data_IF_417933266333
#
_entry.id   IF_417933266333
#
_cell.length_a   1.000
_cell.length_b   1.000
_cell.length_c   1.000
_cell.angle_alpha   90.00
_cell.angle_beta   90.00
_cell.angle_gamma   90.00
#
_symmetry.space_group_name_H-M   'P 1'
#
loop_
_entity.id
_entity.type
_entity.pdbx_description
1 polymer ?
#
# COMPACT_ATOMS: atom_id res chain seq x y z
N UNK A 1 -10.70 25.15 -16.01
CA UNK A 1 -9.74 24.42 -15.57
C UNK A 1 -8.96 23.36 -16.42
N UNK A 2 -7.42 23.65 -16.22
CA UNK A 2 -6.80 22.69 -17.35
C UNK A 2 -7.44 21.27 -17.39
N UNK A 3 -7.04 20.41 -18.02
CA UNK A 3 -7.22 19.24 -18.65
C UNK A 3 -6.81 18.09 -18.05
N UNK A 4 -5.09 19.22 -17.69
CA UNK A 4 -3.48 18.33 -17.97
C UNK A 4 -3.44 18.72 -16.32
N UNK A 5 -3.37 17.77 -15.78
CA UNK A 5 -2.22 17.50 -14.82
C UNK A 5 -0.50 18.00 -15.03
N UNK A 6 -0.10 18.58 -14.26
CA UNK A 6 1.63 18.85 -14.22
C UNK A 6 2.31 18.87 -13.09
N UNK A 7 3.25 18.29 -12.71
CA UNK A 7 4.21 17.98 -11.92
C UNK A 7 4.58 19.22 -11.33
N UNK A 8 4.88 20.28 -12.76
CA UNK A 8 5.50 21.33 -12.76
C UNK A 8 5.20 22.33 -12.21
N UNK A 9 3.65 21.98 -12.04
CA UNK A 9 2.71 23.10 -11.34
C UNK A 9 2.53 22.93 -9.75
N UNK A 10 3.29 22.11 -9.58
CA UNK A 10 3.05 21.85 -8.17
C UNK A 10 4.48 22.31 -7.44
N UNK A 11 3.96 22.38 -6.00
CA UNK A 11 5.04 23.63 -5.12
C UNK A 11 5.57 23.01 -4.52
N UNK A 12 4.70 21.57 -3.73
CA UNK A 12 5.55 20.67 -2.75
C UNK A 12 5.20 19.18 -3.65
N UNK A 13 6.27 18.31 -3.63
CA UNK A 13 5.68 16.56 -3.75
C UNK A 13 6.33 16.01 -2.76
N UNK A 14 5.08 15.58 -2.19
CA UNK A 14 5.27 14.46 -1.09
C UNK A 14 4.86 12.56 -1.57
N UNK A 15 5.40 12.14 -0.69
CA UNK A 15 5.79 10.70 -0.64
C UNK A 15 5.28 10.13 0.46
N UNK A 16 4.40 8.72 0.34
CA UNK A 16 4.93 7.49 1.41
C UNK A 16 6.02 7.14 0.97
N UNK A 17 6.46 6.23 2.18
CA UNK A 17 8.12 5.97 2.26
C UNK A 17 7.39 4.07 1.56
N UNK A 18 7.17 3.15 2.35
CA UNK A 18 6.39 1.87 2.31
C UNK A 18 5.83 1.66 1.42
N UNK A 19 5.90 0.82 0.46
CA UNK A 19 5.67 0.40 -1.25
C UNK A 19 5.09 1.56 -1.82
N UNK A 20 5.64 2.82 -1.17
CA UNK A 20 5.88 3.70 -2.49
C UNK A 20 7.27 3.99 -2.87
N UNK A 21 8.10 4.18 -2.22
CA UNK A 21 9.35 5.25 -2.02
C UNK A 21 10.09 3.69 -2.07
N UNK A 22 10.31 3.02 -0.81
CA UNK A 22 10.80 1.81 0.01
C UNK A 22 10.21 0.78 -0.93
N UNK A 23 10.40 0.08 -2.10
CA UNK A 23 9.94 -1.06 -2.85
C UNK A 23 10.62 -2.43 -1.59
N UNK A 24 9.56 -3.26 -1.73
CA UNK A 24 9.98 -4.02 -1.65
C UNK A 24 9.42 -6.11 -2.40
N UNK A 25 10.41 -6.56 -2.34
CA UNK A 25 9.86 -7.93 -2.93
C UNK A 25 8.93 -8.64 -2.28
N UNK A 26 7.86 -8.48 -2.76
CA UNK A 26 6.21 -9.09 -2.61
C UNK A 26 6.33 -10.13 -2.23
N UNK A 27 6.80 -11.16 -2.85
CA UNK A 27 7.46 -12.71 -2.81
C UNK A 27 7.24 -13.04 -1.55
N UNK A 28 8.76 -12.58 -1.41
CA UNK A 28 9.27 -12.72 -0.09
C UNK A 28 8.85 -12.10 0.82
N UNK A 29 8.21 -10.71 1.12
CA UNK A 29 7.66 -9.85 1.63
C UNK A 29 6.43 -10.44 2.70
N UNK A 30 5.59 -11.28 1.92
CA UNK A 30 4.27 -11.24 1.80
C UNK A 30 4.67 -12.63 2.52
N UNK A 31 5.13 -13.65 2.16
CA UNK A 31 5.37 -14.96 2.72
C UNK A 31 6.15 -14.61 4.16
N UNK A 32 6.77 -13.93 4.81
CA UNK A 32 7.39 -13.58 6.11
C UNK A 32 6.07 -13.05 6.53
N UNK A 33 5.36 -12.36 6.23
CA UNK A 33 4.44 -11.61 6.84
C UNK A 33 3.22 -12.95 7.63
N UNK A 34 3.08 -13.73 6.39
CA UNK A 34 1.80 -14.91 6.15
C UNK A 34 2.76 -15.60 7.70
N UNK A 35 3.75 -16.33 7.60
CA UNK A 35 4.52 -16.88 8.10
C UNK A 35 4.87 -16.32 9.72
N UNK A 36 4.95 -15.46 10.00
CA UNK A 36 4.80 -14.60 11.21
C UNK A 36 3.04 -14.22 11.92
N UNK A 37 2.39 -14.06 11.16
CA UNK A 37 0.69 -14.11 11.53
C UNK A 37 0.65 -15.85 11.71
N UNK A 38 0.80 -16.78 10.57
CA UNK A 38 0.12 -17.87 11.53
C UNK A 38 0.92 -18.76 12.39
N UNK A 39 2.21 -18.23 12.54
CA UNK A 39 3.24 -19.05 13.89
C UNK A 39 2.71 -18.11 15.05
N UNK A 40 1.98 -16.83 14.86
CA UNK A 40 1.31 -16.35 16.19
C UNK A 40 0.24 -16.95 16.55
N UNK A 41 -0.87 -17.30 15.78
CA UNK A 41 -1.40 -18.43 15.63
C UNK A 41 -1.69 -19.63 16.91
N UNK A 42 -1.02 -19.97 15.94
CA UNK A 42 -0.40 -21.44 16.54
C UNK A 42 0.24 -21.67 17.72
N UNK A 43 1.47 -20.63 18.32
CA UNK A 43 1.97 -20.61 19.27
C UNK A 43 1.39 -20.21 20.62
N UNK A 44 0.73 -18.75 19.91
CA UNK A 44 -0.19 -17.98 21.42
C UNK A 44 -1.52 -18.22 21.53
N UNK A 45 -2.39 -18.90 20.36
CA UNK A 45 -3.63 -18.72 20.28
C UNK A 45 -4.03 -20.22 20.44
N UNK A 46 -3.18 -20.99 19.77
CA UNK A 46 -3.59 -22.35 20.10
C UNK A 46 -4.27 -22.92 19.00
N UNK A 47 -4.21 -22.42 17.79
CA UNK A 47 -4.52 -22.65 16.58
C UNK A 47 -4.26 -23.74 15.76
N UNK A 48 -4.47 -24.51 15.21
CA UNK A 48 -3.88 -25.89 14.26
C UNK A 48 -2.17 -25.34 13.29
N UNK A 49 -1.78 -26.34 13.58
CA UNK A 49 -0.17 -26.17 13.25
C UNK A 49 -0.45 -26.45 11.65
N UNK A 50 -1.70 -26.83 11.09
CA UNK A 50 -1.82 -27.12 9.54
C UNK A 50 -1.55 -25.85 9.10
N UNK A 51 -2.08 -23.85 9.91
CA UNK A 51 -1.50 -23.16 9.17
C UNK A 51 -0.23 -22.69 8.89
N UNK A 52 0.64 -23.16 9.47
CA UNK A 52 2.27 -23.29 8.62
C UNK A 52 2.29 -23.58 7.70
N UNK A 53 1.45 -24.64 6.76
CA UNK A 53 1.52 -25.15 6.01
C UNK A 53 1.42 -24.66 4.86
N UNK A 54 2.04 -23.96 4.00
CA UNK A 54 1.95 -22.84 2.53
C UNK A 54 2.20 -23.68 1.55
N UNK A 55 1.04 -23.66 0.30
CA UNK A 55 1.51 -24.07 -0.80
C UNK A 55 1.06 -23.04 -1.98
N UNK A 56 1.69 -23.00 -3.04
CA UNK A 56 1.66 -22.39 -4.16
C UNK A 56 -0.27 -21.96 -4.76
N UNK A 57 -0.36 -23.66 -4.79
CA UNK A 57 -1.70 -23.60 -5.08
C UNK A 57 -2.42 -22.33 -4.12
N UNK A 58 -2.55 -22.17 -2.83
CA UNK A 58 -3.43 -21.56 -1.44
C UNK A 58 -2.32 -19.68 -1.75
N UNK A 59 -1.72 -19.48 -2.31
CA UNK A 59 -0.86 -18.56 -2.28
C UNK A 59 -1.37 -17.49 -3.36
N UNK A 60 -2.56 -18.13 -4.79
CA UNK A 60 -2.98 -17.52 -5.51
C UNK A 60 -3.93 -16.53 -4.83
N UNK A 61 -4.28 -17.06 -3.55
CA UNK A 61 -5.51 -16.13 -3.01
C UNK A 61 -5.28 -15.08 -2.30
N UNK A 62 -3.99 -14.81 -2.26
CA UNK A 62 -3.31 -13.32 -1.40
C UNK A 62 -3.94 -12.48 -2.30
N UNK A 63 -4.45 -11.29 -2.77
CA UNK A 63 -5.20 -10.67 -3.30
C UNK A 63 -5.59 -9.25 -2.96
N UNK A 64 -4.52 -8.08 -3.40
CA UNK A 64 -5.14 -7.03 -3.06
C UNK A 64 -6.55 -6.33 -3.43
N UNK A 65 -7.42 -5.81 -2.17
CA UNK A 65 -8.88 -5.37 -3.00
C UNK A 65 -10.04 -6.06 -2.41
N UNK A 66 -9.60 -7.03 -1.49
CA UNK A 66 -10.47 -8.14 -1.12
C UNK A 66 -11.41 -7.45 0.36
N UNK A 67 -12.47 -7.54 0.43
CA UNK A 67 -12.65 -7.16 1.95
C UNK A 67 -13.37 -8.76 2.79
N UNK A 68 -13.16 -8.69 4.01
CA UNK A 68 -13.30 -10.04 4.47
C UNK A 68 -14.72 -9.03 5.71
N UNK A 69 -15.75 -10.02 5.56
CA UNK A 69 -17.05 -10.09 6.37
C UNK A 69 -16.84 -11.26 7.51
N UNK A 70 -16.77 -10.40 8.29
CA UNK A 70 -16.01 -10.92 9.70
C UNK A 70 -17.39 -11.41 10.50
N UNK A 71 -18.80 -11.18 9.77
CA UNK A 71 -19.89 -12.10 10.58
C UNK A 71 -19.96 -13.13 9.51
N UNK A 72 -19.78 -13.34 8.11
CA UNK A 72 -20.12 -14.14 7.98
C UNK A 72 -18.98 -15.29 7.38
N UNK A 73 -17.92 -14.42 7.64
CA UNK A 73 -16.31 -15.62 7.10
C UNK A 73 -16.07 -15.70 5.47
N UNK A 74 -17.09 -14.36 5.01
CA UNK A 74 -16.83 -14.53 3.78
C UNK A 74 -15.79 -13.77 2.95
N UNK A 75 -15.20 -13.97 2.09
CA UNK A 75 -14.47 -12.52 1.42
C UNK A 75 -15.01 -12.28 0.11
N UNK A 76 -15.06 -11.13 -0.32
CA UNK A 76 -15.76 -10.46 -1.00
C UNK A 76 -14.71 -9.70 -1.86
N UNK A 77 -14.98 -9.40 -3.25
CA UNK A 77 -14.80 -8.90 -4.36
C UNK A 77 -15.50 -7.92 -5.12
N UNK A 78 -15.90 -6.81 -4.82
CA UNK A 78 -16.96 -5.69 -5.24
C UNK A 78 -16.78 -5.22 -6.58
N UNK A 79 -17.83 -4.80 -7.00
CA UNK A 79 -18.19 -3.66 -8.43
C UNK A 79 -18.61 -2.77 -7.94
N UNK A 80 -18.12 -1.44 -8.71
CA UNK A 80 -18.48 -0.31 -8.45
C UNK A 80 -19.52 0.27 -7.55
N UNK A 81 -20.44 -0.22 -7.62
CA UNK A 81 -21.97 -0.52 -7.15
C UNK A 81 -22.21 -1.37 -5.79
N UNK A 82 -21.21 -2.09 -5.36
CA UNK A 82 -21.18 -3.03 -4.46
C UNK A 82 -22.02 -4.00 -4.37
N UNK A 83 -22.29 -4.33 -5.85
CA UNK A 83 -22.30 -5.77 -6.46
C UNK A 83 -20.93 -6.95 -6.34
N UNK A 84 -21.62 -8.24 -5.51
CA UNK A 84 -20.46 -9.10 -5.17
C UNK A 84 -20.47 -9.92 -6.24
N UNK A 85 -19.00 -9.69 -7.51
CA UNK A 85 -18.25 -9.96 -8.24
C UNK A 85 -18.08 -11.53 -7.98
N UNK A 86 -17.18 -11.79 -7.07
CA UNK A 86 -16.57 -12.93 -6.89
C UNK A 86 -16.58 -13.25 -4.95
N UNK A 87 -16.99 -14.09 -4.69
CA UNK A 87 -17.20 -14.72 -3.10
C UNK A 87 -16.28 -15.87 -2.95
N UNK A 88 -16.01 -16.40 -1.55
CA UNK A 88 -15.50 -17.54 -1.05
C UNK A 88 -15.90 -17.44 0.49
N UNK A 89 -15.79 -18.82 0.95
CA UNK A 89 -16.73 -19.16 2.24
C UNK A 89 -15.44 -19.67 3.11
N UNK A 90 -14.73 -19.09 3.59
CA UNK A 90 -13.10 -19.48 4.09
C UNK A 90 -12.38 -19.64 2.59
N UNK A 91 -11.37 -20.84 2.06
CA UNK A 91 -11.16 -20.85 0.85
C UNK A 91 -11.59 -21.36 -0.07
N UNK A 92 -12.87 -21.39 0.30
CA UNK A 92 -14.02 -22.38 -0.90
C UNK A 92 -14.72 -21.21 -2.18
N UNK A 93 -14.71 -21.35 -3.02
CA UNK A 93 -15.41 -20.78 -3.81
C UNK A 93 -16.66 -20.60 -4.13
N UNK A 94 -17.43 -19.47 -3.87
CA UNK A 94 -18.74 -19.58 -3.68
C UNK A 94 -19.29 -19.44 -5.75
N UNK A 95 -20.17 -20.76 -5.45
CA UNK A 95 -20.89 -20.65 -6.64
C UNK A 95 -21.91 -19.36 -7.45
N UNK A 96 -22.33 -18.87 -8.75
CA UNK A 96 -23.32 -17.84 -8.66
C UNK A 96 -23.92 -17.66 -7.92
N UNK A 97 -24.93 -18.77 -7.78
CA UNK A 97 -25.93 -19.02 -7.47
C UNK A 97 -25.89 -19.22 -5.66
N UNK A 98 -24.61 -19.56 -5.02
CA UNK A 98 -24.05 -19.53 -3.76
C UNK A 98 -24.57 -17.89 -2.97
N UNK A 99 -23.75 -16.98 -4.34
CA UNK A 99 -23.70 -15.96 -3.87
C UNK A 99 -25.13 -15.23 -3.77
N UNK A 100 -26.13 -15.53 -4.99
CA UNK A 100 -27.08 -15.13 -5.14
C UNK A 100 -28.10 -15.58 -4.20
N UNK A 101 -27.96 -16.34 -3.62
CA UNK A 101 -28.51 -16.95 -2.57
C UNK A 101 -28.29 -16.37 -1.25
N UNK A 102 -27.01 -15.91 -0.58
CA UNK A 102 -27.09 -15.60 0.10
C UNK A 102 -27.01 -14.11 0.16
N UNK A 103 -26.80 -13.04 -0.69
CA UNK A 103 -26.48 -11.77 -1.23
C UNK A 103 -27.72 -11.43 -2.07
N UNK A 104 -28.86 -12.31 -1.91
CA UNK A 104 -29.88 -11.65 -2.98
C UNK A 104 -29.58 -11.99 -4.54
N UNK A 105 -30.98 -11.56 -5.47
CA UNK A 105 -30.45 -11.79 -6.57
C UNK A 105 -29.54 -10.37 -7.31
N UNK A 106 -29.70 -9.26 -6.63
CA UNK A 106 -28.87 -8.12 -7.27
C UNK A 106 -27.36 -8.48 -6.98
N UNK A 107 -26.88 -9.28 -5.94
CA UNK A 107 -25.65 -9.84 -5.16
C UNK A 107 -25.44 -8.13 -4.58
N UNK A 108 -26.31 -7.64 -3.32
CA UNK A 108 -25.40 -6.31 -2.96
C UNK A 108 -24.97 -6.74 -1.99
N UNK A 109 -23.98 -6.45 -1.46
CA UNK A 109 -23.00 -6.70 -0.01
C UNK A 109 -23.57 -5.63 1.08
N UNK A 110 -24.43 -5.79 1.85
CA UNK A 110 -25.15 -5.25 3.04
C UNK A 110 -24.11 -4.10 3.51
N UNK A 111 -22.65 -4.24 3.54
CA UNK A 111 -22.26 -2.87 4.40
C UNK A 111 -21.47 -1.96 3.44
N UNK A 112 -21.62 -2.02 1.90
CA UNK A 112 -20.92 -1.29 0.90
C UNK A 112 -20.88 0.31 1.23
N UNK A 113 -22.03 0.71 1.69
CA UNK A 113 -22.54 2.04 1.77
C UNK A 113 -21.16 2.82 2.70
N UNK A 114 -21.15 1.63 4.10
CA UNK A 114 -20.31 2.23 5.07
C UNK A 114 -18.55 1.98 4.41
N UNK A 115 -18.41 1.06 3.70
CA UNK A 115 -17.12 0.65 3.23
C UNK A 115 -16.73 2.09 2.36
N UNK A 116 -17.83 2.07 1.12
CA UNK A 116 -17.78 3.49 0.08
C UNK A 116 -17.37 4.45 0.38
N UNK A 117 -17.93 5.19 1.78
CA UNK A 117 -17.77 6.36 2.16
C UNK A 117 -17.25 7.08 3.11
N UNK A 118 -16.29 5.86 4.02
CA UNK A 118 -15.63 6.08 5.15
C UNK A 118 -14.15 5.67 5.30
N UNK A 119 -13.50 4.55 4.35
CA UNK A 119 -13.07 3.42 4.50
C UNK A 119 -12.53 3.53 5.59
N UNK A 120 -12.95 3.46 6.88
CA UNK A 120 -12.71 3.40 8.22
C UNK A 120 -12.78 1.70 8.48
N UNK A 121 -12.09 1.32 10.21
CA UNK A 121 -12.07 0.21 10.46
C UNK A 121 -13.50 0.07 11.02
N UNK A 122 -13.91 -1.34 11.19
CA UNK A 122 -15.16 -1.83 11.00
C UNK A 122 -15.08 -3.05 12.10
N UNK A 123 -16.12 -3.42 12.85
CA UNK A 123 -15.85 -4.33 13.59
C UNK A 123 -16.95 -5.45 12.78
N UNK A 124 -17.51 -4.99 12.03
CA UNK A 124 -18.14 -6.37 11.16
C UNK A 124 -17.32 -6.56 9.61
N UNK A 125 -16.21 -5.84 9.14
CA UNK A 125 -15.46 -6.16 8.23
C UNK A 125 -13.97 -5.93 8.26
N UNK A 126 -13.47 -5.87 7.40
CA UNK A 126 -12.22 -5.95 7.12
C UNK A 126 -11.69 -5.56 5.40
N UNK A 127 -11.20 -4.04 4.95
CA UNK A 127 -10.18 -4.02 3.49
C UNK A 127 -9.33 -4.28 3.63
N UNK A 128 -8.63 -5.51 2.62
CA UNK A 128 -7.61 -5.52 2.61
C UNK A 128 -6.74 -4.64 1.50
N UNK A 129 -5.95 -3.77 1.85
CA UNK A 129 -5.81 -2.31 0.59
C UNK A 129 -4.02 -1.98 0.50
N UNK A 130 -3.24 -2.65 1.74
CA UNK A 130 -1.87 -2.26 1.33
C UNK A 130 -1.03 -4.02 1.56
N UNK A 131 0.24 -4.02 1.12
CA UNK A 131 0.95 -5.61 1.43
C UNK A 131 1.09 -5.91 2.79
N UNK A 132 1.06 -5.03 3.77
CA UNK A 132 1.62 -5.46 5.13
C UNK A 132 0.66 -6.54 5.80
N UNK A 133 -0.44 -6.61 5.55
CA UNK A 133 -1.82 -7.48 6.28
C UNK A 133 -2.21 -8.30 5.08
N UNK A 134 -1.97 -7.96 3.94
CA UNK A 134 -2.46 -9.03 2.88
C UNK A 134 -2.40 -10.39 2.97
N UNK A 135 -1.42 -11.18 3.39
CA UNK A 135 -1.32 -12.52 3.04
C UNK A 135 -2.45 -12.84 4.85
N UNK A 136 -2.93 -11.76 5.61
CA UNK A 136 -4.04 -12.47 6.71
C UNK A 136 -5.44 -12.93 5.64
N UNK A 137 -5.63 -12.39 4.48
CA UNK A 137 -6.92 -12.69 3.85
C UNK A 137 -6.77 -14.15 3.58
N UNK A 138 -5.72 -14.76 2.97
CA UNK A 138 -5.77 -16.25 3.54
C UNK A 138 -5.70 -16.72 4.99
N UNK A 139 -5.24 -16.25 5.67
CA UNK A 139 -5.31 -16.86 6.71
C UNK A 139 -6.22 -16.61 7.46
N UNK A 140 -6.92 -16.13 7.41
CA UNK A 140 -8.76 -15.73 7.82
C UNK A 140 -9.41 -16.78 7.20
N UNK A 141 -9.32 -16.70 5.67
CA UNK A 141 -10.13 -18.10 5.10
C UNK A 141 -9.72 -19.15 5.29
N UNK A 142 -8.73 -19.39 5.75
CA UNK A 142 -8.16 -20.93 6.75
C UNK A 142 -8.94 -21.00 7.93
N UNK A 143 -8.44 -20.17 8.91
CA UNK A 143 -9.06 -20.15 10.00
C UNK A 143 -10.84 -20.42 10.05
N UNK A 144 -11.60 -19.98 8.92
CA UNK A 144 -13.20 -19.94 8.80
C UNK A 144 -13.75 -21.44 8.27
N UNK A 145 -12.26 -22.00 7.41
CA UNK A 145 -12.52 -23.30 6.84
C UNK A 145 -12.39 -24.31 7.96
N UNK A 146 -11.06 -24.22 8.96
CA UNK A 146 -11.05 -24.85 10.51
C UNK A 146 -12.36 -24.70 11.42
N UNK A 147 -12.53 -23.36 11.46
CA UNK A 147 -13.90 -23.56 12.60
C UNK A 147 -15.10 -24.27 11.84
N UNK A 148 -15.70 -24.05 10.47
CA UNK A 148 -16.25 -24.88 9.81
C UNK A 148 -16.11 -26.47 9.96
N UNK A 149 -15.24 -26.63 9.81
CA UNK A 149 -14.53 -28.26 10.28
C UNK A 149 -14.92 -28.76 11.58
N UNK A 150 -14.76 -27.98 12.11
CA UNK A 150 -15.29 -28.00 13.99
C UNK A 150 -16.56 -28.21 14.31
N UNK A 151 -17.30 -27.55 13.58
CA UNK A 151 -18.57 -27.50 13.05
C UNK A 151 -19.07 -26.45 14.27
N UNK A 152 -18.50 -25.24 14.39
CA UNK A 152 -18.41 -24.17 15.17
C UNK A 152 -19.01 -23.26 14.13
N UNK A 153 -20.04 -21.93 14.97
CA UNK A 153 -20.66 -21.25 13.97
C UNK A 153 -18.86 -20.21 13.88
N UNK A 154 -18.84 -19.45 12.56
CA UNK A 154 -17.99 -18.48 12.25
C UNK A 154 -18.65 -17.00 13.18
N UNK A 155 -18.22 -16.51 13.84
CA UNK A 155 -18.25 -15.24 14.41
C UNK A 155 -16.93 -14.47 14.14
N UNK A 156 -16.83 -12.97 14.87
CA UNK A 156 -16.06 -11.77 14.62
C UNK A 156 -14.86 -12.05 15.46
N UNK A 157 -14.35 -13.00 16.53
CA UNK A 157 -14.27 -13.81 17.67
C UNK A 157 -12.47 -13.79 17.03
N UNK A 158 -12.08 -14.55 16.13
CA UNK A 158 -11.37 -14.90 14.83
C UNK A 158 -10.48 -13.86 14.60
N UNK A 159 -11.20 -12.54 14.73
CA UNK A 159 -10.91 -11.14 13.63
C UNK A 159 -9.88 -10.69 15.10
N UNK A 160 -9.94 -11.13 16.08
CA UNK A 160 -9.53 -10.35 17.54
C UNK A 160 -8.40 -11.01 17.79
N UNK A 161 -8.17 -12.30 17.48
CA UNK A 161 -6.61 -13.01 17.28
C UNK A 161 -5.53 -12.44 16.21
N UNK A 162 -6.89 -12.31 14.68
CA UNK A 162 -6.02 -11.83 13.86
C UNK A 162 -5.30 -10.28 13.90
N UNK A 163 -5.98 -9.97 15.07
CA UNK A 163 -5.50 -8.16 14.89
C UNK A 163 -4.45 -8.27 15.95
N UNK A 164 -4.62 -9.37 16.93
CA UNK A 164 -3.42 -9.78 18.08
C UNK A 164 -2.52 -10.03 17.22
N UNK A 165 -2.44 -10.93 16.55
CA UNK A 165 -1.20 -11.24 15.39
C UNK A 165 -0.80 -10.03 14.39
N UNK A 166 -1.23 -9.63 14.25
CA UNK A 166 -0.77 -7.77 13.73
C UNK A 166 -0.07 -7.25 14.25
N UNK A 167 -0.43 -6.91 15.29
CA UNK A 167 -0.09 -6.02 16.41
C UNK A 167 1.13 -6.63 17.10
N UNK A 168 1.37 -8.36 17.28
CA UNK A 168 2.55 -8.70 17.74
C UNK A 168 3.32 -8.44 16.63
N UNK A 169 3.08 -8.33 15.37
CA UNK A 169 4.22 -7.74 14.71
C UNK A 169 4.43 -6.83 14.09
N UNK A 170 3.98 -5.59 14.02
CA UNK A 170 3.85 -4.42 13.94
C UNK A 170 3.88 -3.58 15.26
N UNK A 171 3.85 -3.83 16.82
CA UNK A 171 3.82 -2.85 17.46
C UNK A 171 5.08 -2.09 17.30
N UNK A 172 4.89 -0.77 18.52
CA UNK A 172 5.66 0.20 18.38
C UNK A 172 7.13 -0.01 19.20
N UNK A 173 7.06 -1.32 19.75
CA UNK A 173 8.57 -1.80 20.05
C UNK A 173 8.72 -2.97 19.45
N UNK A 174 8.40 -3.48 18.56
CA UNK A 174 8.80 -4.77 17.70
C UNK A 174 9.98 -4.59 17.26
N UNK A 175 10.04 -3.67 16.41
CA UNK A 175 11.19 -3.59 15.68
C UNK A 175 13.00 -3.29 17.05
N UNK A 176 12.49 -2.05 17.82
CA UNK A 176 13.36 -1.92 18.42
C UNK A 176 14.02 -2.95 19.48
N UNK A 177 12.74 -3.98 19.93
CA UNK A 177 13.35 -4.84 20.71
C UNK A 177 13.61 -6.05 19.79
N UNK A 178 13.42 -6.11 18.68
CA UNK A 178 13.63 -7.65 17.76
C UNK A 178 12.45 -8.80 18.03
N UNK A 179 11.62 -8.14 18.08
CA UNK A 179 10.32 -9.30 18.84
C UNK A 179 9.68 -9.68 17.80
N UNK A 180 8.98 -10.73 17.94
CA UNK A 180 8.23 -11.51 16.37
C UNK A 180 9.32 -11.94 15.57
N UNK A 181 8.80 -12.43 14.63
CA UNK A 181 9.49 -12.77 13.22
C UNK A 181 9.50 -11.93 12.03
N UNK A 182 8.87 -11.15 11.97
CA UNK A 182 9.27 -10.28 10.80
C UNK A 182 9.75 -9.62 10.56
N UNK A 183 10.39 -8.26 12.08
CA UNK A 183 11.37 -7.36 11.91
C UNK A 183 12.78 -8.49 12.35
N UNK A 184 13.01 -9.20 12.80
CA UNK A 184 14.25 -10.01 12.88
C UNK A 184 15.02 -10.81 11.77
N UNK A 185 13.79 -10.76 10.99
CA UNK A 185 14.43 -11.58 9.54
C UNK A 185 14.52 -10.57 8.46
N UNK A 186 13.56 -9.05 8.34
CA UNK A 186 13.65 -8.31 8.01
C UNK A 186 15.24 -7.42 8.28
N UNK A 187 15.78 -7.19 9.45
CA UNK A 187 17.15 -7.07 10.05
C UNK A 187 17.96 -7.72 9.45
N UNK A 188 18.06 -9.07 9.66
CA UNK A 188 18.99 -10.05 9.66
C UNK A 188 19.96 -10.15 7.95
N UNK A 189 18.54 -10.27 7.03
CA UNK A 189 18.87 -10.11 5.71
C UNK A 189 17.88 -8.77 5.41
N UNK A 190 17.88 -7.99 4.77
CA UNK A 190 17.06 -7.13 4.16
C UNK A 190 17.37 -6.51 3.06
N UNK A 191 18.20 -7.36 2.38
CA UNK A 191 18.28 -6.97 0.67
C UNK A 191 17.56 -8.65 0.42
N UNK A 192 16.71 -9.25 1.19
CA UNK A 192 15.99 -10.37 0.47
C UNK A 192 14.80 -9.74 0.52
N UNK A 193 14.10 -8.93 1.33
CA UNK A 193 13.15 -8.02 1.37
C UNK A 193 12.88 -6.90 0.80
N UNK A 194 13.39 -5.63 0.85
CA UNK A 194 13.55 -4.64 0.29
C UNK A 194 14.46 -4.33 -1.13
N UNK A 195 13.88 -3.50 -1.97
CA UNK A 195 14.52 -3.27 -3.17
C UNK A 195 15.42 -2.17 -2.87
N UNK A 196 16.67 -2.06 -3.46
CA UNK A 196 17.83 -0.99 -3.24
C UNK A 196 16.34 0.10 -4.26
N UNK A 197 16.90 1.71 -3.80
CA UNK A 197 16.14 2.65 -4.25
C UNK A 197 17.13 3.29 -5.47
N UNK A 198 16.24 2.83 -6.93
CA UNK A 198 16.78 3.45 -8.11
C UNK A 198 17.86 4.62 -8.17
N UNK A 199 18.55 4.53 -8.81
CA UNK A 199 19.42 5.78 -8.81
C UNK A 199 18.71 6.77 -9.98
N UNK A 200 17.98 6.58 -10.69
CA UNK A 200 17.09 7.10 -11.74
C UNK A 200 15.85 7.96 -10.56
N UNK A 201 15.38 7.61 -9.67
CA UNK A 201 14.56 7.88 -8.78
C UNK A 201 15.01 8.82 -7.82
N UNK A 202 16.35 8.89 -7.43
CA UNK A 202 17.35 9.65 -6.58
C UNK A 202 18.17 11.11 -7.52
N UNK A 203 17.79 10.58 -8.63
CA UNK A 203 18.04 11.63 -9.84
C UNK A 203 17.21 12.44 -9.73
N UNK A 204 15.84 12.08 -9.91
CA UNK A 204 14.91 12.83 -10.13
C UNK A 204 14.53 13.26 -8.92
N UNK A 205 14.49 13.25 -7.44
CA UNK A 205 14.26 13.41 -6.61
C UNK A 205 15.03 15.29 -6.38
N UNK A 206 16.63 14.75 -6.64
CA UNK A 206 17.65 15.93 -6.67
C UNK A 206 17.08 17.15 -7.84
N UNK A 207 16.42 16.56 -8.89
CA UNK A 207 16.61 17.89 -10.19
C UNK A 207 14.94 18.36 -9.29
N UNK A 208 14.05 17.89 -8.63
CA UNK A 208 12.98 18.88 -8.08
C UNK A 208 13.20 19.38 -6.82
N UNK A 209 14.26 18.77 -6.16
CA UNK A 209 14.98 20.01 -5.11
C UNK A 209 15.22 20.86 -5.74
N UNK A 210 16.51 20.44 -6.17
CA UNK A 210 17.58 21.91 -7.42
C UNK A 210 16.28 23.05 -8.46
N UNK A 211 15.06 22.29 -8.62
CA UNK A 211 13.91 23.17 -9.38
C UNK A 211 13.22 24.07 -8.49
N UNK A 212 13.60 24.05 -7.00
CA UNK A 212 13.01 24.63 -6.08
C UNK A 212 11.61 24.14 -5.67
N UNK A 213 11.58 22.88 -5.96
CA UNK A 213 9.84 22.25 -5.15
C UNK A 213 10.25 21.78 -3.92
N UNK A 214 9.55 21.88 -2.58
CA UNK A 214 9.56 21.58 -1.61
C UNK A 214 9.21 19.58 -1.67
N UNK A 215 10.37 18.87 -0.82
CA UNK A 215 10.19 17.47 -1.00
C UNK A 215 9.28 17.20 0.64
N UNK A 216 8.55 16.26 0.66
CA UNK A 216 7.86 15.98 2.02
C UNK A 216 7.72 14.53 2.21
N UNK A 217 8.36 14.08 3.02
CA UNK A 217 8.26 12.46 3.09
C UNK A 217 7.02 12.14 4.23
N UNK A 218 6.21 11.53 4.04
CA UNK A 218 5.12 11.05 5.28
C UNK A 218 4.81 9.68 5.23
N UNK A 219 5.22 9.09 6.65
CA UNK A 219 5.30 7.35 6.94
C UNK A 219 4.58 6.94 7.90
N UNK A 220 3.68 5.90 8.22
CA UNK A 220 3.42 5.74 9.04
C UNK A 220 4.54 4.51 10.24
N UNK A 221 5.63 4.38 9.55
CA UNK A 221 6.79 3.33 9.85
C UNK A 221 7.79 4.61 11.56
N UNK A 222 7.85 3.86 12.23
CA UNK A 222 8.63 4.60 13.16
C UNK A 222 10.16 5.01 12.49
N UNK A 223 10.96 5.53 13.66
CA UNK A 223 11.82 6.61 12.84
C UNK A 223 12.97 5.42 12.70
N UNK A 224 12.99 4.90 14.11
CA UNK A 224 14.37 3.59 14.26
C UNK A 224 14.08 2.55 13.07
N UNK A 225 13.47 1.97 12.43
CA UNK A 225 13.11 1.26 11.36
C UNK A 225 14.08 1.60 10.46
N UNK A 226 14.52 2.59 9.94
CA UNK A 226 14.55 4.04 9.00
C UNK A 226 16.47 4.47 8.99
N UNK A 227 16.35 4.42 10.35
CA UNK A 227 17.81 5.82 10.67
C UNK A 227 18.93 5.72 10.23
N UNK A 228 19.46 7.23 9.65
CA UNK A 228 20.62 7.67 9.41
C UNK A 228 21.53 7.28 10.63
N UNK A 229 21.24 7.60 11.89
CA UNK A 229 22.37 8.06 12.95
C UNK A 229 23.14 6.91 14.18
N UNK A 230 23.01 6.02 13.10
CA UNK A 230 23.59 4.76 13.95
C UNK A 230 23.23 3.87 14.14
N UNK A 231 21.75 3.80 14.23
CA UNK A 231 21.29 2.22 14.47
C UNK A 231 21.57 1.12 13.55
N UNK A 232 21.35 -0.33 14.05
CA UNK A 232 21.60 -1.06 12.77
C UNK A 232 20.93 -1.14 11.53
N UNK A 233 21.85 -0.78 10.59
CA UNK A 233 21.73 -0.17 9.00
C UNK A 233 20.61 -1.16 8.54
N UNK A 234 19.07 -1.39 8.32
CA UNK A 234 18.57 -2.12 8.23
C UNK A 234 17.39 -1.59 7.14
N UNK A 235 17.84 -0.40 6.50
CA UNK A 235 17.26 -0.22 5.33
C UNK A 235 17.99 0.08 4.21
N UNK A 236 18.65 -0.95 3.26
CA UNK A 236 19.63 -1.05 1.95
C UNK A 236 19.96 -0.21 1.68
N UNK A 237 17.94 0.35 1.23
CA UNK A 237 17.24 1.66 0.13
C UNK A 237 18.23 3.11 0.45
N UNK A 238 18.66 2.92 1.66
CA UNK A 238 19.38 4.31 1.86
C UNK A 238 20.33 4.15 2.59
N UNK A 239 21.18 3.00 2.74
CA UNK A 239 22.55 2.57 3.20
C UNK A 239 23.58 3.25 2.19
N UNK A 240 24.73 4.39 2.97
CA UNK A 240 25.83 5.04 2.00
C UNK A 240 25.38 6.20 1.00
N UNK A 241 23.86 6.75 1.75
CA UNK A 241 23.02 8.10 0.21
C UNK A 241 22.24 8.96 1.93
N UNK A 242 22.66 10.06 1.46
CA UNK A 242 22.11 11.19 1.80
C UNK A 242 20.76 11.23 1.32
N UNK A 243 20.12 10.59 0.80
CA UNK A 243 18.44 10.68 0.05
C UNK A 243 17.34 11.24 1.12
N UNK A 244 17.56 10.92 2.59
CA UNK A 244 16.84 11.83 3.51
C UNK A 244 17.20 13.34 3.40
N UNK A 245 17.99 13.84 3.33
CA UNK A 245 18.39 15.45 3.09
C UNK A 245 18.20 15.36 2.14
N UNK A 246 17.71 14.70 1.01
CA UNK A 246 16.83 15.77 -0.20
C UNK A 246 15.43 15.93 0.24
N UNK A 247 15.17 15.60 1.28
CA UNK A 247 13.43 16.23 1.95
C UNK A 247 13.65 16.62 2.88
N UNK A 248 12.60 18.05 2.46
CA UNK A 248 12.84 19.34 3.83
C UNK A 248 12.42 18.94 4.86
N UNK A 249 11.16 17.87 4.75
CA UNK A 249 10.10 17.56 5.64
C UNK A 249 9.89 16.23 5.91
N UNK A 250 10.49 15.16 6.81
CA UNK A 250 10.40 14.28 7.11
C UNK A 250 9.38 14.22 8.28
N UNK A 251 8.12 13.29 8.33
CA UNK A 251 7.52 13.00 9.66
C UNK A 251 6.97 11.19 9.35
N UNK A 252 7.49 10.95 10.56
CA UNK A 252 7.60 9.40 10.72
C UNK A 252 6.54 9.50 12.54
N UNK A 253 6.14 7.88 11.97
CA UNK A 253 4.85 7.33 12.91
C UNK A 253 3.84 8.53 12.64
N UNK A 254 3.54 9.06 11.09
CA UNK A 254 2.59 9.73 11.09
C UNK A 254 0.81 8.85 11.17
N UNK A 255 0.86 7.99 11.58
CA UNK A 255 -0.46 6.70 11.72
C UNK A 255 -1.56 7.49 10.99
N UNK A 256 -1.63 7.40 9.23
CA UNK A 256 -2.65 7.85 8.58
C UNK A 256 -3.45 6.84 8.52
N UNK A 257 -4.77 7.38 8.18
CA UNK A 257 -5.10 8.69 7.87
C UNK A 257 -5.65 9.68 8.74
N UNK A 258 -4.93 9.39 10.33
CA UNK A 258 -5.28 10.45 10.91
C UNK A 258 -4.76 11.31 11.07
N UNK A 259 -3.47 11.05 10.36
CA UNK A 259 -2.67 12.44 10.01
C UNK A 259 -3.61 13.41 9.05
N UNK A 260 -4.08 13.34 8.35
CA UNK A 260 -5.44 14.03 7.75
C UNK A 260 -6.71 14.52 8.12
N UNK A 261 -7.20 13.65 8.87
CA UNK A 261 -8.81 13.56 9.44
C UNK A 261 -8.75 14.29 10.21
N UNK A 262 -7.75 13.94 11.39
CA UNK A 262 -7.66 14.48 12.71
C UNK A 262 -7.19 15.76 13.49
N UNK A 263 -8.09 16.66 14.47
CA UNK A 263 -7.32 18.00 14.50
C UNK A 263 -6.23 18.22 15.37
N UNK A 264 -5.80 19.11 15.23
CA UNK A 264 -3.92 19.18 15.92
C UNK A 264 -4.00 18.99 17.24
N UNK A 265 -4.51 19.12 18.35
CA UNK A 265 -4.81 18.84 19.61
C UNK A 265 -4.81 17.17 20.19
N UNK A 266 -5.80 16.17 19.05
CA UNK A 266 -5.68 14.81 19.07
C UNK A 266 -4.36 14.17 18.62
N UNK A 267 -3.43 15.10 17.67
CA UNK A 267 -2.16 14.73 17.13
C UNK A 267 -1.42 15.38 16.91
N UNK A 268 -0.95 16.32 17.89
CA UNK A 268 0.18 17.37 18.23
C UNK A 268 1.88 16.46 17.44
N UNK A 269 2.50 17.51 16.46
CA UNK A 269 3.61 16.95 16.22
C UNK A 269 4.53 16.92 17.00
N UNK A 270 5.28 15.85 17.36
CA UNK A 270 6.51 15.65 18.28
C UNK A 270 8.04 15.53 17.59
N UNK A 271 8.58 16.05 17.98
CA UNK A 271 10.37 16.13 17.58
C UNK A 271 10.95 14.83 18.13
N UNK A 272 12.21 14.77 17.66
CA UNK A 272 12.95 13.27 18.08
C UNK A 272 13.98 13.99 18.70
N UNK A 273 14.60 13.08 19.78
CA UNK A 273 16.11 13.00 20.03
C UNK A 273 16.79 11.66 20.43
N UNK A 274 17.51 11.63 19.45
CA UNK A 274 18.03 9.94 19.05
C UNK A 274 17.01 8.84 19.14
N UNK A 275 15.76 9.18 18.11
CA UNK A 275 15.14 8.24 17.78
C UNK A 275 13.66 7.87 18.80
N UNK A 276 13.79 8.80 20.02
CA UNK A 276 12.99 8.69 20.83
C UNK A 276 12.13 10.51 20.59
N UNK A 277 10.63 9.93 20.66
CA UNK A 277 9.71 11.30 20.82
C UNK A 277 9.56 12.07 22.17
N UNK A 278 9.84 13.32 21.75
CA UNK A 278 9.93 14.40 22.79
C UNK A 278 8.17 13.95 23.45
N UNK A 279 7.81 13.86 24.44
CA UNK A 279 6.76 14.07 25.45
C UNK A 279 5.89 14.67 25.61
N UNK A 280 6.29 16.37 25.28
CA UNK A 280 5.47 17.62 24.65
C UNK A 280 5.80 17.60 23.74
N UNK A 281 4.31 18.05 23.21
CA UNK A 281 3.63 18.03 21.99
C UNK A 281 4.09 19.53 21.03
N UNK A 282 4.39 19.97 19.84
CA UNK A 282 4.70 20.75 19.04
C UNK A 282 2.66 22.06 19.02
N UNK A 283 3.49 23.08 19.73
CA UNK A 283 2.18 23.93 19.33
C UNK A 283 2.00 24.55 18.05
N UNK A 284 2.75 24.53 17.13
CA UNK A 284 3.05 25.18 15.40
C UNK A 284 4.31 24.42 14.68
N UNK A 285 4.06 24.67 13.69
CA UNK A 285 4.91 23.78 13.20
C UNK A 285 5.64 25.30 12.15
N UNK A 286 6.88 25.66 12.54
CA UNK A 286 7.41 26.97 12.10
C UNK A 286 8.40 26.59 11.18
N UNK A 287 9.24 25.40 11.21
CA UNK A 287 10.46 24.89 10.32
C UNK A 287 10.23 23.83 9.55
N UNK A 288 11.35 23.70 8.97
CA UNK A 288 11.59 22.30 8.01
C UNK A 288 12.53 21.37 9.32
N UNK A 289 12.50 20.15 8.87
CA UNK A 289 12.95 18.95 9.58
C UNK A 289 12.07 17.67 9.73
N UNK A 290 12.32 16.88 10.64
CA UNK A 290 12.09 15.65 11.27
C UNK A 290 11.39 15.47 12.53
N UNK A 291 10.17 15.56 12.20
CA UNK A 291 9.12 14.91 13.06
C UNK A 291 8.44 13.94 12.98
N UNK A 292 7.96 13.63 14.14
CA UNK A 292 6.89 12.14 14.58
C UNK A 292 5.42 12.67 14.66
N UNK A 293 4.43 12.29 14.64
CA UNK A 293 3.29 12.55 14.61
C UNK A 293 2.85 13.25 14.02
N UNK A 294 1.94 14.02 14.49
CA UNK A 294 1.24 15.16 13.61
C UNK A 294 -0.15 15.29 13.13
N UNK A 295 -0.27 16.23 12.41
CA UNK A 295 -1.17 16.38 11.68
C UNK A 295 -1.22 17.45 10.22
N UNK A 296 -2.30 17.08 9.67
CA UNK A 296 -2.48 17.95 8.34
C UNK A 296 -2.75 19.10 8.33
N UNK A 297 -3.46 20.43 9.23
CA UNK A 297 -3.52 21.60 9.21
C UNK A 297 -2.06 22.38 9.88
N UNK A 298 -1.15 21.66 10.79
CA UNK A 298 -0.35 22.44 10.80
C UNK A 298 1.08 22.41 9.77
N UNK A 299 1.09 20.77 8.86
CA UNK A 299 1.80 21.02 7.98
C UNK A 299 1.66 21.66 7.25
N UNK A 300 -0.19 22.47 6.49
CA UNK A 300 -0.65 23.07 5.46
C UNK A 300 0.34 24.56 5.64
N UNK A 301 0.13 25.03 7.00
CA UNK A 301 0.76 26.32 7.57
C UNK A 301 2.47 26.16 7.23
N UNK A 302 2.68 25.28 7.81
CA UNK A 302 4.25 25.06 7.25
C UNK A 302 4.89 25.50 5.61
N UNK A 303 4.08 24.17 4.75
CA UNK A 303 4.07 24.70 3.61
C UNK A 303 3.96 25.74 3.03
N UNK A 304 2.62 26.84 3.28
CA UNK A 304 2.50 28.07 3.19
C UNK A 304 3.68 28.64 3.08
N UNK A 305 4.48 28.98 4.69
CA UNK A 305 5.74 29.56 4.76
C UNK A 305 6.86 28.89 3.93
N UNK A 306 6.95 27.91 3.80
CA UNK A 306 8.28 27.53 2.94
C UNK A 306 8.22 27.95 1.20
N UNK A 307 6.56 28.13 0.86
CA UNK A 307 6.53 28.14 -0.54
C UNK A 307 6.31 29.87 -0.75
N UNK A 308 6.07 30.43 0.15
CA UNK A 308 5.71 31.87 0.54
C UNK A 308 4.50 32.41 -0.37
N UNK A 309 3.25 30.93 -0.45
CA UNK A 309 2.23 30.94 -0.96
C UNK A 309 0.92 30.59 -0.22
N UNK A 310 -0.08 31.51 -0.02
CA UNK A 310 -1.66 31.27 0.43
C UNK A 310 -2.08 29.89 0.48
N UNK A 311 -1.70 29.09 -0.83
CA UNK A 311 -2.28 28.39 -1.22
C UNK A 311 -1.20 26.94 -2.18
N UNK A 312 -0.34 26.73 -1.31
CA UNK A 312 0.72 25.71 -2.21
C UNK A 312 -0.29 24.66 -2.89
N UNK A 313 0.24 24.21 -3.96
CA UNK A 313 -0.15 22.90 -4.26
C UNK A 313 0.47 21.56 -4.26
N UNK A 314 -0.14 21.21 -3.72
CA UNK A 314 0.90 19.68 -3.27
C UNK A 314 0.13 18.47 -4.11
N UNK A 315 1.48 17.87 -4.93
CA UNK A 315 1.08 16.21 -4.86
C UNK A 315 1.42 15.34 -4.41
N UNK A 316 0.81 14.34 -3.83
CA UNK A 316 1.41 13.06 -3.17
C UNK A 316 1.30 12.10 -3.60
N UNK A 317 2.46 11.25 -3.58
CA UNK A 317 2.62 9.89 -3.69
C UNK A 317 2.33 8.73 -2.72
N UNK A 318 1.16 7.54 -3.31
CA UNK A 318 0.93 6.94 -2.38
C UNK A 318 1.07 5.60 -2.62
N UNK A 319 0.38 4.30 -1.88
CA UNK A 319 -0.12 2.89 -2.66
C UNK A 319 -1.31 2.76 -1.55
N UNK A 320 -1.58 3.10 -0.83
CA UNK A 320 -3.08 3.12 0.09
C UNK A 320 -4.33 4.00 -0.08
N UNK A 321 -5.28 3.13 -0.96
CA UNK A 321 -6.30 3.96 -0.99
C UNK A 321 -6.97 4.54 0.66
N UNK A 322 -6.76 3.69 1.74
CA UNK A 322 -7.85 4.12 3.12
C UNK A 322 -6.39 5.33 3.54
N UNK A 323 -5.29 5.10 3.52
CA UNK A 323 -4.16 5.69 4.07
C UNK A 323 -3.95 6.85 3.53
N UNK A 324 -3.86 7.04 2.05
CA UNK A 324 -3.13 8.14 1.41
C UNK A 324 -3.72 8.80 0.42
N UNK A 325 -4.67 8.34 -0.34
CA UNK A 325 -5.64 8.56 -1.77
C UNK A 325 -6.73 9.10 -1.11
N UNK A 326 -7.50 8.95 -0.29
CA UNK A 326 -8.91 8.97 0.35
C UNK A 326 -8.58 10.04 1.63
N UNK A 327 -7.72 10.38 2.12
CA UNK A 327 -7.69 11.58 3.08
C UNK A 327 -6.65 12.27 2.23
N UNK A 328 -5.38 12.39 1.70
CA UNK A 328 -5.08 13.46 0.90
C UNK A 328 -6.00 14.49 0.31
N UNK A 329 -6.64 13.66 -1.01
CA UNK A 329 -7.43 14.08 -2.10
C UNK A 329 -8.56 14.96 -0.78
N UNK A 330 -9.24 13.82 -0.05
CA UNK A 330 -10.70 14.58 0.82
C UNK A 330 -10.10 15.56 1.77
N UNK A 331 -9.38 15.24 2.58
CA UNK A 331 -9.09 16.62 3.53
C UNK A 331 -7.99 17.25 2.98
N UNK A 332 -7.02 17.02 2.78
CA UNK A 332 -5.64 17.93 2.28
C UNK A 332 -6.18 18.43 1.00
N UNK A 333 -6.97 18.39 -0.23
CA UNK A 333 -7.54 18.75 -1.32
C UNK A 333 -6.17 18.78 -2.06
N UNK A 334 -5.12 17.95 -2.24
CA UNK A 334 -4.19 17.91 -2.59
C UNK A 334 -4.46 16.47 -4.43
N UNK A 335 -3.47 17.15 -5.25
CA UNK A 335 -3.15 15.89 -6.24
C UNK A 335 -2.45 14.67 -5.92
N UNK A 336 -2.78 13.38 -6.36
CA UNK A 336 -2.73 12.18 -6.16
C UNK A 336 -2.36 11.22 -7.04
N UNK A 337 -1.18 10.90 -6.71
CA UNK A 337 -0.36 9.58 -7.67
C UNK A 337 -0.55 8.38 -6.78
N UNK A 338 -1.20 7.70 -7.05
CA UNK A 338 -1.32 6.23 -6.22
C UNK A 338 -0.43 5.41 -7.43
N UNK A 339 0.18 4.42 -6.46
CA UNK A 339 1.16 3.59 -6.97
C UNK A 339 0.20 2.38 -7.08
N UNK A 340 0.35 1.59 -8.25
CA UNK A 340 -0.18 0.65 -7.96
C UNK A 340 0.55 -0.39 -8.89
N UNK A 341 1.59 -1.66 -8.12
CA UNK A 341 2.16 -2.36 -8.85
C UNK A 341 1.34 -3.49 -9.58
N UNK A 342 -0.64 -4.26 -9.32
CA UNK A 342 -1.09 -4.12 -9.96
C UNK A 342 -1.25 -4.43 -11.55
N UNK A 343 -0.71 -3.17 -12.20
CA UNK A 343 -0.51 -2.58 -13.56
C UNK A 343 0.47 -3.34 -14.06
N UNK A 344 1.18 -3.63 -13.58
CA UNK A 344 2.57 -4.29 -13.85
C UNK A 344 2.39 -5.83 -14.12
N UNK A 345 1.73 -6.28 -13.33
CA UNK A 345 1.00 -8.29 -12.92
C UNK A 345 0.04 -7.90 -14.55
N UNK A 346 -0.61 -6.82 -14.31
CA UNK A 346 -1.41 -6.45 -15.76
C UNK A 346 -1.10 -6.51 -17.08
N UNK A 347 0.18 -6.34 -17.36
CA UNK A 347 1.12 -6.39 -18.82
C UNK A 347 1.25 -4.45 -18.87
N UNK A 348 1.19 -3.61 -18.09
CA UNK A 348 1.73 -2.14 -18.11
C UNK A 348 3.16 -2.52 -18.12
N UNK A 349 3.73 -1.91 -19.26
CA UNK A 349 5.39 -2.67 -19.25
C UNK A 349 6.29 -1.88 -18.08
N UNK A 350 7.06 -2.43 -17.23
CA UNK A 350 8.37 -2.17 -16.03
C UNK A 350 9.15 -0.54 -17.16
N UNK A 351 9.25 0.22 -16.82
CA UNK A 351 10.17 1.22 -17.08
C UNK A 351 11.88 0.24 -17.34
N UNK A 352 12.29 1.26 -18.11
CA UNK A 352 13.96 0.76 -17.86
C UNK A 352 14.54 0.94 -16.63
N UNK A 353 13.89 2.13 -16.04
CA UNK A 353 14.69 2.69 -14.33
C UNK A 353 13.96 1.20 -13.66
N UNK A 354 12.73 1.11 -13.84
CA UNK A 354 12.46 -0.57 -12.70
C UNK A 354 13.69 -1.73 -13.20
N UNK A 355 13.59 -2.16 -14.62
CA UNK A 355 13.92 -3.16 -15.28
C UNK A 355 15.81 -3.26 -14.83
N UNK A 356 16.36 -1.75 -14.69
CA UNK A 356 17.82 -1.51 -14.49
C UNK A 356 18.29 -2.09 -13.05
N UNK A 357 17.22 -1.43 -11.93
CA UNK A 357 17.27 -1.53 -10.67
C UNK A 357 17.49 -3.26 -10.49
N UNK A 358 15.84 -4.06 -10.53
CA UNK A 358 16.03 -5.00 -10.45
C UNK A 358 17.45 -5.96 -11.29
N UNK A 359 17.63 -5.73 -12.33
CA UNK A 359 19.06 -6.57 -12.73
C UNK A 359 20.68 -5.98 -11.63
N UNK A 360 20.48 -4.97 -11.34
CA UNK A 360 21.80 -4.58 -10.29
C UNK A 360 21.81 -5.73 -8.99
N UNK A 361 20.28 -6.10 -8.41
CA UNK A 361 20.48 -7.15 -7.47
C UNK A 361 20.97 -8.34 -7.63
N UNK A 362 20.50 -9.31 -9.37
CA UNK A 362 20.61 -10.24 -9.07
C UNK A 362 21.89 -10.67 -9.66
N UNK A 363 22.81 -11.52 -8.73
CA UNK A 363 24.06 -12.00 -10.13
C UNK A 363 22.94 -13.10 -10.41
N UNK A 364 23.72 -13.66 -11.58
CA UNK A 364 23.21 -14.77 -12.56
C UNK A 364 23.51 -16.01 -12.05
N UNK A 365 23.95 -16.40 -10.56
CA UNK A 365 24.04 -17.64 -10.11
C UNK A 365 23.30 -17.52 -8.72
N UNK A 366 21.98 -16.87 -8.45
CA UNK A 366 21.54 -17.08 -7.02
C UNK A 366 20.13 -16.24 -8.10
N UNK A 367 19.36 -17.38 -8.47
CA UNK A 367 18.09 -17.71 -8.77
C UNK A 367 17.81 -18.15 -7.44
N UNK A 368 17.11 -18.12 -6.41
CA UNK A 368 16.70 -18.40 -5.11
C UNK A 368 16.04 -19.89 -5.94
N UNK A 369 16.45 -20.95 -4.66
CA UNK A 369 15.41 -22.12 -4.66
C UNK A 369 13.77 -22.07 -4.91
N UNK A 370 13.33 -21.14 -5.36
CA UNK A 370 12.16 -20.60 -4.69
C UNK A 370 11.26 -20.00 -6.10
N UNK A 371 12.17 -19.59 -6.97
CA UNK A 371 11.22 -20.06 -8.26
C UNK A 371 10.96 -20.76 -8.50
N UNK A 372 11.61 -22.47 -8.17
CA UNK A 372 11.02 -23.58 -7.93
C UNK A 372 9.84 -23.83 -7.47
N UNK A 373 9.58 -23.16 -7.09
CA UNK A 373 8.15 -23.33 -6.16
C UNK A 373 6.92 -22.69 -6.67
N UNK A 374 6.68 -21.68 -7.60
CA UNK A 374 6.07 -21.43 -8.52
C UNK A 374 4.86 -20.65 -7.96
N UNK A 375 5.38 -19.53 -6.55
CA UNK A 375 4.42 -18.85 -6.42
C UNK A 375 4.70 -17.28 -7.23
N UNK A 376 3.35 -16.95 -7.25
CA UNK A 376 3.58 -15.50 -7.53
C UNK A 376 3.61 -14.34 -6.64
N UNK A 377 4.06 -13.22 -7.43
CA UNK A 377 3.96 -12.19 -6.95
C UNK A 377 2.24 -11.79 -6.55
N UNK A 378 1.85 -11.32 -4.93
CA UNK A 378 0.54 -11.06 -4.77
C UNK A 378 -0.17 -10.06 -5.88
N UNK A 379 0.51 -9.04 -6.21
CA UNK A 379 0.23 -7.97 -7.11
C UNK A 379 0.15 -8.64 -8.82
N UNK A 380 0.49 -10.27 -9.11
CA UNK A 380 0.47 -10.52 -10.55
C UNK A 380 -1.38 -10.90 -10.63
N UNK A 381 -1.51 -11.16 -11.55
CA UNK A 381 -3.07 -11.76 -12.32
C UNK A 381 -3.12 -13.14 -11.67
N UNK A 382 -4.76 -12.77 -10.78
CA UNK A 382 -5.09 -14.26 -9.84
C UNK A 382 -5.25 -14.70 -10.39
N UNK A 383 -5.73 -16.17 -10.58
CA UNK A 383 -6.64 -17.08 -11.34
C UNK A 383 -7.73 -17.89 -10.74
N UNK A 384 -8.16 -17.13 -9.23
CA UNK A 384 -8.59 -17.43 -8.19
C UNK A 384 -9.93 -16.33 -8.67
N UNK A 385 -9.02 -14.89 -8.36
CA UNK A 385 -9.95 -13.48 -8.08
C UNK A 385 -10.03 -12.84 -9.47
N UNK A 386 -9.21 -13.22 -10.36
CA UNK A 386 -9.36 -12.28 -12.04
C UNK A 386 -8.88 -11.15 -11.75
N UNK A 387 -8.46 -10.08 -12.36
CA UNK A 387 -8.05 -8.78 -12.97
C UNK A 387 -8.20 -7.78 -11.55
N UNK A 388 -7.62 -7.08 -10.80
CA UNK A 388 -7.63 -6.16 -10.22
C UNK A 388 -8.36 -4.86 -10.50
N UNK A 389 -8.41 -4.77 -12.10
CA UNK A 389 -9.45 -3.57 -12.41
C UNK A 389 -10.39 -3.64 -12.91
N UNK A 390 -11.01 -4.75 -13.69
CA UNK A 390 -12.13 -5.55 -14.45
C UNK A 390 -12.54 -6.95 -13.82
N UNK A 391 -13.43 -6.97 -13.84
CA UNK A 391 -14.36 -8.64 -13.61
C UNK A 391 -14.71 -8.66 -14.76
N UNK A 392 -14.70 -9.98 -15.50
CA UNK A 392 -15.74 -10.19 -16.56
C UNK A 392 -16.69 -11.84 -16.42
N UNK A 393 -17.70 -11.41 -16.67
CA UNK A 393 -18.88 -12.29 -16.37
C UNK A 393 -19.27 -12.59 -17.31
N UNK A 394 -18.73 -13.81 -17.71
CA UNK A 394 -20.17 -14.52 -18.79
C UNK A 394 -21.39 -15.34 -17.95
N UNK A 395 -22.72 -14.18 -18.66
CA UNK A 395 -24.09 -14.74 -18.13
C UNK A 395 -24.32 -16.15 -19.04
N UNK A 396 -24.33 -16.71 -18.59
CA UNK A 396 -25.06 -18.31 -18.69
C UNK A 396 -26.23 -18.10 -19.84
N UNK A 397 -25.68 -18.54 -21.07
CA UNK A 397 -26.45 -18.79 -22.01
C UNK A 397 -25.89 -17.89 -23.53
N UNK A 398 -25.26 -16.87 -23.32
CA UNK A 398 -24.72 -16.07 -24.25
C UNK A 398 -23.09 -15.63 -24.42
N UNK A 399 -22.51 -15.19 -25.87
CA UNK A 399 -21.70 -14.90 -26.31
C UNK A 399 -21.13 -13.41 -25.81
N UNK A 400 -22.21 -12.79 -25.15
CA UNK A 400 -22.09 -11.48 -24.13
C UNK A 400 -21.02 -11.07 -22.73
N UNK A 401 -19.73 -11.43 -23.14
CA UNK A 401 -19.13 -10.93 -21.90
C UNK A 401 -19.09 -9.58 -21.48
N UNK A 402 -19.97 -9.24 -20.24
CA UNK A 402 -19.88 -8.27 -19.63
C UNK A 402 -19.05 -8.09 -19.01
N UNK A 403 -17.82 -6.94 -18.90
CA UNK A 403 -17.32 -6.26 -17.97
C UNK A 403 -17.63 -5.67 -17.32
N UNK A 404 -17.21 -5.23 -15.79
CA UNK A 404 -17.38 -4.61 -14.41
C UNK A 404 -15.88 -3.78 -13.99
N UNK A 405 -16.38 -2.82 -13.45
CA UNK A 405 -15.13 -2.21 -12.96
C UNK A 405 -15.16 -2.85 -11.52
N UNK A 406 -14.10 -2.99 -11.04
CA UNK A 406 -14.18 -3.10 -9.88
C UNK A 406 -14.32 -2.09 -8.41
N UNK A 407 -14.41 -2.43 -8.01
CA UNK A 407 -14.50 -1.39 -6.60
C UNK A 407 -13.19 -0.84 -6.58
N UNK A 408 -12.44 -1.20 -6.35
CA UNK A 408 -11.29 -0.70 -6.56
C UNK A 408 -10.25 0.31 -7.72
N UNK A 409 -11.20 -0.09 -8.64
CA UNK A 409 -10.91 0.62 -9.85
C UNK A 409 -11.57 1.55 -10.33
N UNK A 410 -12.86 1.90 -9.61
CA UNK A 410 -13.49 2.78 -9.44
C UNK A 410 -12.95 4.09 -8.33
N UNK A 411 -12.17 3.56 -6.91
CA UNK A 411 -11.68 4.14 -6.06
C UNK A 411 -10.48 5.02 -6.75
N UNK A 412 -9.39 4.53 -7.49
CA UNK A 412 -8.89 4.86 -8.18
C UNK A 412 -9.22 6.21 -8.87
N UNK A 413 -10.10 6.09 -9.72
CA UNK A 413 -10.69 7.14 -10.51
C UNK A 413 -10.99 8.21 -9.68
N UNK A 414 -11.64 7.59 -8.68
CA UNK A 414 -12.27 9.05 -7.81
C UNK A 414 -11.41 9.77 -6.95
N UNK A 415 -10.23 9.19 -6.68
CA UNK A 415 -9.34 9.83 -5.60
C UNK A 415 -8.09 10.19 -5.72
N UNK A 416 -7.54 9.43 -7.25
CA UNK A 416 -6.52 9.51 -7.54
C UNK A 416 -6.39 10.31 -8.96
N UNK A 417 -5.41 11.50 -8.61
CA UNK A 417 -5.30 12.88 -10.33
C UNK A 417 -4.83 11.34 -11.60
N UNK A 418 -3.69 10.29 -10.96
CA UNK A 418 -2.62 9.41 -11.64
C UNK A 418 -2.53 8.34 -11.03
N UNK A 419 -2.46 7.20 -11.74
CA UNK A 419 -2.10 5.92 -11.23
C UNK A 419 -1.10 5.56 -12.34
N UNK A 420 0.24 5.12 -11.08
CA UNK A 420 1.58 4.34 -12.23
C UNK A 420 1.82 3.29 -11.11
N UNK A 421 2.37 2.44 -11.73
CA UNK A 421 3.13 0.64 -10.99
C UNK A 421 4.01 0.88 -10.03
N UNK A 422 5.06 2.38 -10.41
CA UNK A 422 6.32 2.56 -9.26
C UNK A 422 6.39 3.76 -9.14
N UNK A 423 7.26 4.63 -8.74
CA UNK A 423 7.69 6.14 -8.77
C UNK A 423 9.12 6.09 -10.34
N UNK A 424 9.89 4.77 -10.29
CA UNK A 424 10.71 4.81 -11.34
C UNK A 424 10.38 4.71 -12.54
N UNK A 425 8.61 4.82 -13.07
CA UNK A 425 8.25 5.04 -14.41
C UNK A 425 8.23 6.87 -14.48
N UNK A 426 7.86 7.52 -13.53
CA UNK A 426 8.11 8.68 -13.34
C UNK A 426 9.11 9.15 -13.87
N UNK A 427 10.22 8.60 -12.93
CA UNK A 427 11.67 9.27 -12.85
C UNK A 427 12.39 8.87 -14.17
N UNK A 428 12.27 7.66 -14.80
CA UNK A 428 12.16 7.13 -15.98
C UNK A 428 11.97 8.34 -17.32
N UNK A 429 10.47 8.32 -17.52
CA UNK A 429 10.11 9.88 -18.34
C UNK A 429 10.78 11.19 -18.18
N UNK A 430 11.10 11.29 -17.20
CA UNK A 430 11.46 12.52 -16.86
C UNK A 430 12.99 12.56 -17.42
N UNK A 431 13.75 11.21 -17.29
CA UNK A 431 14.96 11.17 -17.74
C UNK A 431 14.90 10.80 -19.09
N UNK A 432 14.12 10.59 -19.95
CA UNK A 432 14.17 10.49 -21.48
C UNK A 432 13.58 12.02 -22.13
N UNK A 433 13.12 12.76 -21.05
CA UNK A 433 12.83 14.28 -21.46
C UNK A 433 13.95 15.21 -21.50
N UNK A 434 14.42 14.88 -20.23
CA UNK A 434 15.97 15.71 -20.73
C UNK A 434 17.20 15.33 -21.31
N UNK A 435 17.14 14.19 -21.80
CA UNK A 435 18.01 14.02 -22.96
C UNK A 435 17.39 14.26 -24.54
N UNK A 436 15.79 14.65 -24.43
CA UNK A 436 15.48 15.07 -25.25
C UNK A 436 15.30 16.85 -25.97
N UNK A 437 15.48 17.04 -24.56
CA UNK A 437 15.96 19.19 -24.88
C UNK A 437 17.38 19.24 -25.47
N UNK A 438 17.10 19.15 -26.77
CA UNK A 438 17.57 20.53 -27.49
C UNK A 438 16.25 20.63 -27.98
N UNK A 439 15.56 21.81 -27.30
CA UNK A 439 14.24 22.68 -27.74
C UNK A 439 13.05 22.24 -26.36
N UNK A 440 12.34 23.58 -26.30
CA UNK A 440 11.58 24.07 -25.26
C UNK A 440 10.39 23.11 -25.57
N UNK A 441 9.63 22.40 -24.62
CA UNK A 441 9.08 21.56 -24.12
C UNK A 441 8.49 21.42 -23.06
N UNK A 442 7.25 21.28 -22.70
CA UNK A 442 6.65 21.77 -21.79
C UNK A 442 5.97 20.48 -20.77
N UNK A 443 6.47 20.25 -19.55
CA UNK A 443 6.46 19.17 -18.25
C UNK A 443 4.87 18.62 -18.67
N UNK A 444 4.43 18.48 -19.74
CA UNK A 444 2.87 18.21 -19.67
C UNK A 444 2.70 17.17 -19.32
N UNK A 445 2.07 16.23 -18.08
CA UNK A 445 2.29 14.96 -17.82
C UNK A 445 0.22 14.67 -18.30
N UNK A 446 0.02 14.35 -19.83
CA UNK A 446 -1.08 13.59 -19.79
C UNK A 446 -1.26 12.44 -18.69
N UNK A 447 -2.58 13.27 -18.49
CA UNK A 447 -3.84 11.97 -17.95
C UNK A 447 -2.65 10.18 -18.25
N UNK A 448 -2.63 9.48 -18.07
CA UNK A 448 -1.69 8.13 -18.61
C UNK A 448 -2.44 7.86 -19.19
N UNK A 449 -2.32 7.36 -20.71
CA UNK A 449 -2.99 6.73 -21.14
C UNK A 449 -3.69 5.78 -20.71
N UNK A 450 -5.13 6.07 -20.35
CA UNK A 450 -6.21 5.21 -20.25
C UNK A 450 -6.00 4.06 -20.72
N UNK A 451 -5.20 2.74 -20.60
CA UNK A 451 -5.56 1.68 -20.79
C UNK A 451 -7.06 1.62 -20.81
N UNK A 452 -7.79 2.00 -22.27
CA UNK A 452 -9.17 2.10 -22.34
C UNK A 452 -10.23 0.97 -22.42
N UNK A 453 -10.25 0.37 -20.85
CA UNK A 453 -11.40 -0.39 -20.10
C UNK A 453 -12.67 -0.01 -20.97
N UNK A 454 -12.77 0.49 -21.57
CA UNK A 454 -14.22 0.78 -22.27
C UNK A 454 -14.71 -0.06 -23.16
#
# INVERSE_FOLDING_TARGET
MSEYFSLSDCDVIGFDLDHTLCRYYLKETSRLIYESFARYLVEHKGYDKDLLNLTPATWDFCFKGLVVDLEDGNLVKLAEDGTVLRATHGTNDLSTEEIIKHYGPKREWKHFNSLNTSFTRSAKYYFYDNYFDLPGALLCGRVVDMLHKRGNEVNSDFWKDMVAAIDHNYNTSAFKEDAGTYFPSVKREPGRYLQPCSDSVKAWLRSMKNAGKVLLLITSSHSDYYCPHGGPQTCPLLNKTRTWSLFDVIITNALKPGFFSLVPQQRPFRTLVNDVEDSEGLPSLDKPGWYSQGNWPHLHELLKTMTGKPDPKVVYFGDSMRSDMFPASSFGKWETVMIVEEMEGEGVPKSDAAMSNEAQVEPLEKKGKFEEQGMKAPSAVSKQWGSYFVDVHRSGGGDEESQKLTWCCHCIHKYSTMAIPSVEHIAGMWKEMEHSAQGSAVNHYMKPPFYSFT
#
